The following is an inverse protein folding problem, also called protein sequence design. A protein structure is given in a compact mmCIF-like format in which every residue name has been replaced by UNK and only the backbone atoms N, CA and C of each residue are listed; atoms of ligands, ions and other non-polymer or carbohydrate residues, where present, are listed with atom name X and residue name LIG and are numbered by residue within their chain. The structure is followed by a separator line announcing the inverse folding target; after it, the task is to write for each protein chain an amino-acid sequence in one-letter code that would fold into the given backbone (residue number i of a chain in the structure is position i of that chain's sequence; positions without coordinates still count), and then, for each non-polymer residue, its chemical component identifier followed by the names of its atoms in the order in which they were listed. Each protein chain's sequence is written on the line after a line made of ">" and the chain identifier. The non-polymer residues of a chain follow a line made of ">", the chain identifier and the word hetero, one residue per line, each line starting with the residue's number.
data_IF_724903278304
#
_entry.id   IF_724903278304
#
_cell.length_a   1.000
_cell.length_b   1.000
_cell.length_c   1.000
_cell.angle_alpha   90.00
_cell.angle_beta   90.00
_cell.angle_gamma   90.00
#
_symmetry.space_group_name_H-M   'P 1'
#
loop_
_entity.id
_entity.type
_entity.pdbx_description
1 polymer ?
#
# COMPACT_ATOMS: atom_id res chain seq x y z
N UNK A 1 -1.15 12.27 -4.25
CA UNK A 1 -0.34 11.51 -4.72
C UNK A 1 -0.78 10.23 -4.70
N UNK A 2 -0.34 9.34 -5.36
CA UNK A 2 -0.53 8.14 -6.07
C UNK A 2 0.39 7.19 -5.84
N UNK A 3 0.16 6.37 -5.25
CA UNK A 3 1.01 5.12 -5.46
C UNK A 3 0.48 4.04 -6.78
N UNK A 4 1.97 3.36 -7.34
CA UNK A 4 1.80 2.18 -8.15
C UNK A 4 2.62 1.70 -8.13
N UNK A 5 2.85 0.16 -8.08
CA UNK A 5 3.57 -1.03 -8.72
C UNK A 5 4.73 -0.69 -9.49
N UNK A 6 6.13 -0.77 -9.05
CA UNK A 6 6.78 -0.22 -10.09
C UNK A 6 6.71 -0.96 -11.27
N UNK A 7 5.98 -2.06 -11.57
CA UNK A 7 5.96 -2.59 -12.97
C UNK A 7 4.75 -2.82 -13.57
N UNK A 8 3.88 -1.65 -13.15
CA UNK A 8 2.39 -1.52 -13.41
C UNK A 8 2.35 -0.70 -14.89
N UNK A 9 1.35 -0.39 -15.43
CA UNK A 9 1.48 -0.19 -16.86
C UNK A 9 1.88 1.22 -17.22
N UNK A 10 2.98 1.74 -17.76
CA UNK A 10 3.77 2.89 -17.72
C UNK A 10 3.35 3.37 -18.50
N UNK A 11 2.77 3.50 -19.71
CA UNK A 11 1.73 4.43 -20.19
C UNK A 11 0.62 4.96 -19.68
N UNK A 12 0.09 4.44 -18.95
CA UNK A 12 -1.74 4.69 -17.83
C UNK A 12 -0.47 5.88 -16.74
N UNK A 13 0.39 5.20 -16.42
CA UNK A 13 1.23 6.32 -15.38
C UNK A 13 1.85 7.25 -15.98
N UNK A 14 1.99 6.99 -17.29
CA UNK A 14 2.16 8.51 -17.94
C UNK A 14 1.01 9.41 -18.15
N UNK A 15 -0.01 9.05 -18.53
CA UNK A 15 -1.14 9.59 -18.83
C UNK A 15 -2.06 9.91 -17.63
N UNK A 16 -1.38 9.50 -16.34
CA UNK A 16 -2.15 10.37 -15.08
C UNK A 16 -1.31 11.35 -14.73
N UNK A 17 0.06 11.11 -14.73
CA UNK A 17 0.90 12.25 -14.59
C UNK A 17 0.59 13.38 -15.08
N UNK A 18 -0.07 13.36 -16.58
CA UNK A 18 -0.15 13.94 -17.44
C UNK A 18 -1.54 15.11 -17.32
N UNK A 19 -2.24 14.76 -16.51
CA UNK A 19 -3.30 15.34 -15.62
C UNK A 19 -3.16 15.60 -14.76
N UNK A 20 -1.76 15.75 -14.02
CA UNK A 20 -1.48 16.26 -12.96
C UNK A 20 -1.55 15.98 -12.01
N UNK A 21 -1.79 14.36 -11.82
CA UNK A 21 -1.30 13.37 -10.61
C UNK A 21 0.03 13.56 -10.04
N UNK A 22 0.40 13.34 -8.83
CA UNK A 22 1.92 13.06 -8.70
C UNK A 22 2.10 11.40 -8.25
N UNK A 23 2.26 10.75 -9.33
CA UNK A 23 2.62 9.17 -9.28
C UNK A 23 4.14 8.74 -8.83
N UNK A 24 4.10 8.07 -7.69
CA UNK A 24 4.88 7.59 -6.67
C UNK A 24 4.79 5.97 -6.97
N UNK A 25 6.23 5.55 -7.63
CA UNK A 25 6.58 4.08 -7.26
C UNK A 25 6.67 3.71 -6.01
N UNK A 26 5.83 2.42 -5.74
CA UNK A 26 6.11 1.21 -4.74
C UNK A 26 6.60 -0.09 -5.16
N UNK A 27 7.72 -0.17 -4.83
CA UNK A 27 8.62 -1.37 -4.88
C UNK A 27 7.82 -2.49 -4.08
N UNK A 28 7.51 -3.53 -4.36
CA UNK A 28 6.79 -4.82 -3.59
C UNK A 28 8.37 -5.73 -3.07
N UNK A 29 8.53 -5.51 -2.13
CA UNK A 29 9.44 -6.65 -1.53
C UNK A 29 9.56 -6.02 0.02
N UNK A 30 10.71 -6.67 0.73
CA UNK A 30 10.95 -6.36 1.90
C UNK A 30 10.69 -5.10 2.39
N UNK A 31 11.11 -4.19 1.60
CA UNK A 31 10.97 -2.73 1.75
C UNK A 31 9.54 -2.22 2.28
N UNK A 32 8.69 -3.14 2.10
CA UNK A 32 7.09 -2.63 2.64
C UNK A 32 6.93 -2.97 4.79
N UNK A 33 8.03 -3.90 4.83
CA UNK A 33 7.81 -4.17 6.07
C UNK A 33 7.59 -3.28 7.09
N UNK A 34 7.61 -1.70 7.40
CA UNK A 34 7.69 -0.80 8.11
C UNK A 34 5.80 -0.11 7.79
N UNK A 35 5.82 -0.34 6.31
CA UNK A 35 4.41 -0.08 6.22
C UNK A 35 3.38 -1.50 6.15
N UNK A 36 3.68 -2.36 6.50
CA UNK A 36 2.35 -3.24 6.84
C UNK A 36 2.27 -3.69 8.37
N UNK A 37 3.30 -2.67 9.19
CA UNK A 37 3.74 -3.29 10.70
C UNK A 37 2.83 -2.06 10.85
N UNK A 38 3.02 -1.09 10.54
CA UNK A 38 1.67 0.21 10.79
C UNK A 38 0.44 -0.07 10.54
N UNK A 39 0.43 -0.57 9.16
CA UNK A 39 -1.32 -1.26 8.93
C UNK A 39 -1.65 -2.04 9.83
N UNK A 40 -0.78 -2.87 10.09
CA UNK A 40 -1.25 -3.88 11.23
C UNK A 40 -2.01 -3.21 12.40
N UNK A 41 -1.05 -2.32 13.18
CA UNK A 41 -1.69 -1.78 14.32
C UNK A 41 -2.79 -0.54 14.15
N UNK A 42 -2.85 -0.41 12.80
CA UNK A 42 -4.35 0.62 12.32
C UNK A 42 -5.54 -0.36 12.33
N UNK A 43 -5.45 -1.69 11.88
CA UNK A 43 -6.33 -2.66 12.05
C UNK A 43 -6.57 -3.17 13.60
N UNK A 44 -5.07 -3.09 14.24
CA UNK A 44 -5.98 -3.85 16.09
C UNK A 44 -6.29 -2.46 16.61
N UNK A 45 -6.19 -1.15 16.05
CA UNK A 45 -6.65 0.02 16.98
C UNK A 45 -8.41 0.12 16.56
N UNK A 46 -8.54 -0.87 15.19
CA UNK A 46 -9.67 -0.47 15.00
C UNK A 46 -10.06 0.88 14.12
N UNK A 47 -9.02 1.20 13.65
CA UNK A 47 -9.22 2.85 12.61
C UNK A 47 -9.08 2.37 11.33
N UNK A 48 -9.15 1.30 11.13
CA UNK A 48 -9.20 1.14 9.47
C UNK A 48 -10.78 0.55 9.22
N UNK A 49 -11.39 1.43 7.92
CA UNK A 49 -12.73 1.15 7.93
C UNK A 49 -12.52 0.88 6.80
N UNK A 50 -13.23 -0.41 6.13
CA UNK A 50 -13.37 -0.25 4.27
C UNK A 50 -15.05 -0.55 4.03
N UNK A 51 -15.43 -0.21 2.83
CA UNK A 51 -17.00 -0.38 2.67
C UNK A 51 -17.17 -1.70 2.45
N UNK A 52 -18.23 -2.23 2.66
CA UNK A 52 -18.73 -3.86 2.49
C UNK A 52 -18.52 -4.66 1.33
N UNK A 53 -17.72 -4.32 0.75
CA UNK A 53 -16.77 -4.92 -0.30
C UNK A 53 -16.47 -6.67 -0.09
N UNK A 54 -17.04 -7.61 -0.37
CA UNK A 54 -16.67 -8.95 -0.66
C UNK A 54 -15.19 -9.18 -1.18
N UNK A 55 -15.48 -8.58 -2.34
CA UNK A 55 -14.45 -8.94 -3.18
C UNK A 55 -12.82 -8.04 -2.43
N UNK A 56 -13.13 -7.18 -2.06
CA UNK A 56 -11.76 -6.59 -1.49
C UNK A 56 -11.11 -7.51 0.38
N UNK A 57 -12.30 -7.80 0.95
CA UNK A 57 -12.51 -8.55 1.45
C UNK A 57 -11.24 -10.00 1.79
N UNK A 58 -11.85 -10.27 0.46
CA UNK A 58 -11.42 -11.80 -0.35
C UNK A 58 -9.99 -11.55 -0.73
N UNK A 59 -9.69 -10.65 -1.33
CA UNK A 59 -7.97 -10.00 -1.01
C UNK A 59 -7.28 -9.82 -0.17
N UNK A 60 -8.09 -9.75 0.89
CA UNK A 60 -7.35 -9.28 2.27
C UNK A 60 -7.24 -10.76 2.90
N UNK A 61 -8.03 -11.87 2.65
CA UNK A 61 -7.73 -12.91 3.23
C UNK A 61 -7.31 -13.92 2.37
N UNK A 62 -6.52 -13.52 1.68
CA UNK A 62 -5.64 -14.09 0.40
C UNK A 62 -4.17 -13.80 0.78
N UNK A 63 -3.75 -13.18 1.28
CA UNK A 63 -2.13 -12.43 1.67
C UNK A 63 -2.06 -13.36 2.73
N UNK A 64 -0.91 -13.75 2.40
CA UNK A 64 0.44 -14.17 3.71
C UNK A 64 1.61 -13.54 3.91
N UNK A 65 2.28 -13.12 4.86
CA UNK A 65 3.87 -12.80 4.71
C UNK A 65 4.85 -13.44 4.64
N UNK A 66 5.77 -13.75 3.65
CA UNK A 66 6.84 -14.42 3.81
C UNK A 66 8.04 -13.66 4.59
N UNK A 67 8.36 -14.44 5.78
CA UNK A 67 9.32 -13.99 6.60
C UNK A 67 10.85 -14.04 6.17
N UNK A 68 11.47 -13.18 5.98
CA UNK A 68 13.06 -13.45 6.29
C UNK A 68 13.61 -13.37 7.36
N UNK A 69 14.32 -14.65 7.72
CA UNK A 69 14.40 -14.82 9.52
C UNK A 69 15.58 -14.40 9.91
N UNK A 70 16.76 -13.66 8.46
CA UNK A 70 17.86 -13.19 8.75
C UNK A 70 17.97 -11.75 9.22
N UNK A 71 17.02 -11.16 7.98
CA UNK A 71 17.14 -9.76 8.24
C UNK A 71 15.64 -9.58 9.27
N UNK A 72 14.53 -10.42 9.67
CA UNK A 72 13.83 -10.18 10.67
C UNK A 72 12.64 -9.24 9.67
N UNK A 73 12.56 -9.13 8.00
CA UNK A 73 11.92 -8.45 7.00
C UNK A 73 10.81 -9.41 6.62
N UNK A 74 9.27 -8.81 6.30
CA UNK A 74 8.88 -9.49 5.53
C UNK A 74 8.24 -8.94 4.39
N UNK A 75 7.80 -9.66 3.44
CA UNK A 75 6.86 -8.94 2.24
C UNK A 75 5.47 -9.58 1.72
N UNK A 76 4.42 -9.16 1.34
CA UNK A 76 3.24 -10.15 0.86
C UNK A 76 3.18 -11.11 0.09
N UNK A 77 2.64 -11.79 0.26
CA UNK A 77 2.83 -13.13 -0.67
C UNK A 77 1.14 -13.05 -0.88
N UNK A 78 0.39 -14.36 -1.93
CA UNK A 78 -0.63 -14.91 -2.37
C UNK A 78 -0.38 -16.21 -1.35
N UNK A 79 -1.68 -16.79 -0.90
CA UNK A 79 -1.66 -18.17 -0.19
C UNK A 79 -1.72 -19.19 -0.43
N UNK A 80 -2.14 -18.54 -2.00
CA UNK A 80 -1.76 -19.82 -3.00
C UNK A 80 -1.79 -19.06 -4.51
N UNK A 81 -1.22 -20.04 -5.31
CA UNK A 81 -0.74 -19.63 -6.49
C UNK A 81 -2.09 -18.55 -7.41
N UNK A 82 -3.41 -19.46 -7.67
CA UNK A 82 -4.74 -18.85 -8.07
C UNK A 82 -5.41 -17.56 -7.52
N UNK A 83 -4.98 -17.20 -5.91
CA UNK A 83 -5.33 -16.03 -5.04
C UNK A 83 -5.33 -14.43 -5.77
N UNK A 84 -6.00 -13.59 -5.50
CA UNK A 84 -5.86 -12.39 -5.97
C UNK A 84 -5.52 -11.60 -4.82
N UNK A 85 -4.90 -10.48 -4.57
CA UNK A 85 -4.53 -9.76 -3.30
C UNK A 85 -4.00 -8.22 -3.97
N UNK A 86 -4.82 -7.84 -5.59
CA UNK A 86 -4.36 -6.45 -5.85
C UNK A 86 -5.41 -5.20 -5.22
N UNK A 87 -6.51 -5.70 -4.30
CA UNK A 87 -7.08 -5.02 -3.18
C UNK A 87 -6.25 -4.86 -1.60
N UNK A 88 -5.38 -5.66 -1.24
CA UNK A 88 -4.57 -5.12 -0.69
C UNK A 88 -3.77 -4.31 -0.87
N UNK A 89 -2.49 -4.73 -2.09
CA UNK A 89 -1.66 -4.11 -2.76
C UNK A 89 -1.50 -2.91 -2.88
N UNK A 90 -3.31 -2.35 -3.26
CA UNK A 90 -3.27 -1.32 -3.62
C UNK A 90 -3.49 -0.62 -2.30
N UNK A 91 -4.01 -0.89 -1.21
CA UNK A 91 -3.75 -0.01 0.05
C UNK A 91 -3.04 -0.13 0.76
N UNK A 92 -1.74 -0.90 0.75
CA UNK A 92 -0.29 -1.15 1.01
C UNK A 92 0.48 0.30 0.23
N UNK A 93 0.11 0.27 -1.09
CA UNK A 93 0.99 1.30 -1.99
C UNK A 93 0.33 2.71 -1.71
N UNK A 94 -1.15 2.89 -1.33
CA UNK A 94 -1.60 4.22 -0.72
C UNK A 94 -0.92 4.49 0.37
N UNK A 95 -0.87 3.51 1.41
CA UNK A 95 0.06 3.26 2.95
C UNK A 95 1.42 4.15 2.63
N UNK A 96 1.89 3.17 1.80
CA UNK A 96 3.46 3.50 1.49
C UNK A 96 3.78 5.06 1.19
N UNK A 97 2.87 5.54 0.57
CA UNK A 97 2.92 6.87 0.16
C UNK A 97 2.05 7.90 1.05
N UNK A 98 1.65 7.58 1.87
CA UNK A 98 1.06 8.16 3.08
C UNK A 98 2.25 8.70 4.19
N UNK A 99 2.85 7.04 4.03
CA UNK A 99 3.93 7.16 5.03
C UNK A 99 5.02 7.90 4.59
N UNK A 100 5.46 7.68 3.71
CA UNK A 100 6.52 9.20 2.58
C UNK A 100 6.41 10.62 2.77
N UNK A 101 4.83 10.93 2.95
CA UNK A 101 4.58 12.05 2.55
C UNK A 101 4.11 12.80 3.86
N UNK A 102 4.07 12.11 4.54
CA UNK A 102 3.28 12.24 6.24
C UNK A 102 3.58 13.78 6.79
N UNK A 103 4.97 13.74 6.97
CA UNK A 103 5.41 15.08 7.48
C UNK A 103 4.83 16.21 6.33
N UNK A 104 5.46 16.37 5.31
CA UNK A 104 4.47 17.57 4.52
C UNK A 104 3.24 17.43 4.12
N UNK A 105 2.87 16.44 4.22
CA UNK A 105 1.08 16.58 4.85
C UNK A 105 0.67 17.57 6.09
N UNK A 106 1.61 17.65 6.82
CA UNK A 106 1.07 17.49 8.37
C UNK A 106 1.48 19.28 8.40
N UNK A 107 2.64 19.60 7.42
CA UNK A 107 3.21 21.37 7.58
C UNK A 107 2.13 21.60 6.56
N UNK A 108 1.41 21.39 5.35
CA UNK A 108 0.51 21.68 4.74
C UNK A 108 -0.96 21.84 5.36
N UNK A 109 -1.28 21.23 6.15
CA UNK A 109 -2.17 21.52 7.13
C UNK A 109 -2.07 22.25 8.12
N UNK A 110 -1.07 22.71 9.13
CA UNK A 110 -0.85 23.62 9.94
C UNK A 110 -0.61 25.06 8.92
N UNK A 111 -0.16 24.80 8.19
CA UNK A 111 -0.02 26.00 7.00
C UNK A 111 -1.82 26.84 6.40
N UNK A 112 -2.36 25.73 6.27
CA UNK A 112 -4.12 26.06 6.14
C UNK A 112 -4.74 26.82 7.10
N UNK A 113 -4.13 26.26 8.06
CA UNK A 113 -5.20 26.72 9.46
C UNK A 113 -4.50 28.51 9.95
#
# INVERSE_FOLDING_TARGET
>A
KIGYDRYSAQYLITDMANYGFHMDDVYQGENLTPVIREFEGIIKDGDFKIADNNLLKTHFLNVALKHNMETRKFRPIKIEQRAHIDGFVSVIDAMTVRQKYHEEVGELLKNAA
#
